data_IF_131975773112
#
_entry.id   IF_131975773112
#
_cell.length_a   1.000
_cell.length_b   1.000
_cell.length_c   1.000
_cell.angle_alpha   90.00
_cell.angle_beta   90.00
_cell.angle_gamma   90.00
#
_symmetry.space_group_name_H-M   'P 1'
#
loop_
_entity.id
_entity.type
_entity.pdbx_description
1 polymer ?
#
# COMPACT_ATOMS: atom_id res chain seq x y z
N UNK A 1 -7.79 -24.47 7.83
CA UNK A 1 -7.73 -23.91 7.87
C UNK A 1 -7.63 -22.91 7.96
N UNK A 2 -7.65 -22.88 7.76
CA UNK A 2 -7.64 -22.40 8.25
C UNK A 2 -7.45 -21.69 8.65
N UNK A 3 -7.44 -21.14 8.44
CA UNK A 3 -7.12 -20.88 8.61
C UNK A 3 -6.62 -20.02 9.28
N UNK A 4 -6.03 -20.01 9.21
CA UNK A 4 -5.35 -19.48 10.42
C UNK A 4 -5.20 -18.21 10.15
N UNK A 5 -4.78 -17.92 9.97
CA UNK A 5 -4.74 -16.71 9.33
C UNK A 5 -4.94 -16.19 10.16
N UNK A 6 -4.82 -15.53 10.88
CA UNK A 6 -5.14 -14.63 11.53
C UNK A 6 -5.40 -13.58 11.22
N UNK A 7 -4.75 -13.27 10.55
CA UNK A 7 -4.86 -12.21 10.60
C UNK A 7 -3.78 -11.46 10.16
N UNK A 8 -4.34 -11.16 9.64
CA UNK A 8 -3.54 -9.91 9.65
C UNK A 8 -3.42 -9.25 8.06
N UNK A 9 -3.49 -9.94 7.06
CA UNK A 9 -3.36 -9.10 6.01
C UNK A 9 -4.16 -9.27 5.18
N UNK A 10 -4.62 -8.65 4.42
CA UNK A 10 -5.77 -8.05 4.08
C UNK A 10 -5.59 -8.14 2.74
N UNK A 11 -5.53 -9.30 1.60
CA UNK A 11 -5.44 -9.36 0.31
C UNK A 11 -6.54 -8.12 -0.62
N UNK A 12 -6.33 -7.42 -1.40
CA UNK A 12 -7.30 -6.45 -2.15
C UNK A 12 -7.92 -7.09 -3.23
N UNK A 13 -9.03 -6.80 -3.57
CA UNK A 13 -9.55 -7.41 -4.30
C UNK A 13 -9.54 -6.41 -5.65
N UNK A 14 -9.09 -5.42 -5.66
CA UNK A 14 -8.16 -4.04 -6.79
C UNK A 14 -7.20 -3.96 -6.59
N UNK A 15 -6.25 -3.79 -7.25
CA UNK A 15 -4.73 -3.66 -7.14
C UNK A 15 -5.00 -1.99 -7.55
N UNK A 16 -4.42 -1.53 -6.23
CA UNK A 16 -4.59 0.16 -5.88
C UNK A 16 -3.76 0.76 -6.71
N UNK A 17 -3.61 1.86 -7.34
CA UNK A 17 -2.32 2.91 -8.00
C UNK A 17 -1.70 3.45 -6.45
N UNK A 18 -0.01 2.99 -6.55
CA UNK A 18 0.24 3.43 -6.02
C UNK A 18 1.22 4.66 -6.46
N UNK A 19 1.31 5.64 -5.90
CA UNK A 19 1.73 7.18 -7.24
C UNK A 19 2.66 7.38 -6.14
N UNK A 20 3.60 8.37 -7.07
CA UNK A 20 4.68 8.95 -5.83
C UNK A 20 4.21 10.57 -5.77
N UNK A 21 4.07 10.67 -4.46
CA UNK A 21 3.33 11.55 -4.01
C UNK A 21 3.89 13.08 -4.45
N UNK A 22 4.98 12.97 -4.81
CA UNK A 22 5.74 14.47 -5.04
C UNK A 22 5.44 15.09 -6.76
N UNK A 23 5.98 13.78 -7.72
CA UNK A 23 5.35 13.83 -8.85
C UNK A 23 4.49 13.19 -9.86
N UNK A 24 3.74 12.34 -9.09
CA UNK A 24 1.96 12.21 -9.39
C UNK A 24 2.68 10.67 -10.67
N UNK A 25 3.88 10.48 -10.72
CA UNK A 25 3.87 8.93 -11.37
C UNK A 25 3.84 7.80 -10.85
N UNK A 26 3.10 6.82 -11.48
CA UNK A 26 2.90 5.42 -10.97
C UNK A 26 4.15 4.97 -10.74
N UNK A 27 4.15 4.43 -9.30
CA UNK A 27 5.25 3.80 -8.68
C UNK A 27 4.80 2.19 -8.64
N UNK A 28 3.65 2.16 -8.58
CA UNK A 28 2.93 0.53 -8.38
C UNK A 28 1.53 0.24 -8.08
N UNK A 29 1.32 -0.68 -7.85
CA UNK A 29 0.46 -1.44 -7.54
C UNK A 29 0.33 -2.10 -6.05
N UNK A 30 -0.70 -1.36 -5.29
CA UNK A 30 -1.20 -2.50 -4.03
C UNK A 30 -1.35 -3.69 -4.26
N UNK A 31 -1.01 -4.60 -3.48
CA UNK A 31 -1.53 -5.96 -3.41
C UNK A 31 -1.98 -6.50 -1.96
N UNK A 32 -1.15 -6.05 -0.80
CA UNK A 32 -1.63 -5.89 0.55
C UNK A 32 -1.59 -4.86 0.99
N UNK A 33 -2.55 -4.64 2.39
CA UNK A 33 -2.51 -3.44 2.91
C UNK A 33 -2.92 -4.02 4.26
N UNK A 34 -2.01 -3.02 5.22
CA UNK A 34 -2.17 -3.11 7.09
C UNK A 34 -2.39 -1.93 7.37
N UNK A 35 -2.56 -1.10 8.50
CA UNK A 35 -2.19 -0.11 9.20
C UNK A 35 -1.02 0.29 9.06
N UNK A 36 -0.35 -0.46 9.33
CA UNK A 36 1.20 0.02 9.44
C UNK A 36 1.93 0.19 7.94
N UNK A 37 1.44 -0.62 7.05
CA UNK A 37 2.12 -0.94 6.34
C UNK A 37 1.76 -1.55 4.73
N UNK A 38 2.42 -1.67 3.96
CA UNK A 38 1.44 -2.44 2.39
C UNK A 38 2.21 -3.14 1.59
N UNK A 39 2.30 -3.37 1.01
CA UNK A 39 2.93 -4.89 -0.19
C UNK A 39 2.53 -4.29 -1.26
N UNK A 40 3.40 -3.81 -2.26
CA UNK A 40 2.88 -3.21 -3.68
C UNK A 40 3.84 -3.77 -4.63
N UNK A 41 3.98 -4.01 -6.09
CA UNK A 41 4.54 -4.53 -7.00
C UNK A 41 4.81 -3.52 -7.89
N UNK A 42 6.02 -3.33 -8.42
CA UNK A 42 6.34 -2.30 -9.12
C UNK A 42 7.17 -2.99 -10.22
N UNK A 43 8.01 -2.07 -11.38
CA UNK A 43 8.73 -2.48 -12.48
C UNK A 43 9.93 -2.01 -11.71
N UNK A 44 10.14 -1.12 -10.97
CA UNK A 44 11.50 -0.49 -9.77
C UNK A 44 11.65 -1.23 -9.42
N UNK A 45 13.13 -0.87 -8.78
CA UNK A 45 14.13 -1.89 -7.67
C UNK A 45 14.16 -0.65 -6.56
N UNK A 46 13.47 -1.10 -5.21
CA UNK A 46 14.34 -0.17 -3.75
C UNK A 46 14.94 -0.48 -2.86
N UNK A 47 15.61 0.12 -2.58
CA UNK A 47 16.66 -0.02 -1.62
C UNK A 47 16.19 -0.58 -0.51
N UNK A 48 15.76 -1.11 0.58
CA UNK A 48 15.52 -1.47 2.04
C UNK A 48 16.32 0.39 2.87
N UNK A 49 15.06 1.07 3.61
CA UNK A 49 15.58 2.43 4.04
C UNK A 49 15.21 3.48 3.41
N UNK A 50 15.06 3.19 1.88
CA UNK A 50 14.65 4.46 1.03
C UNK A 50 13.37 4.81 1.90
N UNK A 51 12.92 6.02 1.62
CA UNK A 51 11.94 6.90 2.34
C UNK A 51 10.93 7.44 1.10
N UNK A 52 9.85 6.85 1.15
CA UNK A 52 9.05 7.39 -0.12
C UNK A 52 7.84 7.99 0.43
N UNK A 53 7.62 8.99 -0.51
CA UNK A 53 6.41 9.94 0.05
C UNK A 53 5.10 9.32 -1.05
N UNK A 54 4.09 9.07 -0.92
CA UNK A 54 3.58 8.32 -1.27
C UNK A 54 1.62 8.65 -1.25
N UNK A 55 0.89 8.09 -2.38
CA UNK A 55 -0.27 8.42 -2.42
C UNK A 55 -1.32 7.31 -2.92
N UNK A 56 -1.89 6.89 -2.07
CA UNK A 56 -2.40 5.25 -3.01
C UNK A 56 -3.73 5.95 -2.95
N UNK A 57 -4.32 5.88 -4.67
CA UNK A 57 -5.70 6.06 -5.11
C UNK A 57 -6.71 5.28 -4.57
N UNK A 58 -6.99 5.95 -3.83
CA UNK A 58 -8.75 5.01 -3.87
C UNK A 58 -9.70 4.53 -5.02
N UNK A 59 -10.17 3.47 -4.85
CA UNK A 59 -11.42 2.88 -5.75
C UNK A 59 -12.87 3.76 -5.85
N UNK A 60 -12.64 4.85 -4.63
CA UNK A 60 -13.62 5.82 -4.96
C UNK A 60 -13.59 6.68 -4.03
N UNK A 61 -14.61 7.27 -3.66
CA UNK A 61 -14.23 8.42 -2.59
C UNK A 61 -14.36 8.04 -0.79
N UNK A 62 -13.65 7.96 -0.16
CA UNK A 62 -13.57 7.56 1.22
C UNK A 62 -13.56 8.71 2.24
N UNK A 63 -14.49 9.07 3.12
CA UNK A 63 -14.76 10.45 3.85
C UNK A 63 -14.01 11.41 3.16
N UNK A 64 -14.25 11.87 1.82
CA UNK A 64 -13.83 12.63 1.14
C UNK A 64 -12.39 12.85 0.51
N UNK A 65 -12.41 11.85 0.09
CA UNK A 65 -10.59 11.82 -0.16
C UNK A 65 -10.27 10.85 -1.34
N UNK A 66 -10.07 11.13 -2.50
CA UNK A 66 -10.53 10.47 -3.42
C UNK A 66 -8.51 9.73 -3.43
N UNK A 67 -7.46 9.85 -2.51
CA UNK A 67 -6.53 9.16 -2.10
C UNK A 67 -5.77 9.48 -0.44
N UNK A 68 -5.13 8.42 -0.48
CA UNK A 68 -4.34 8.42 0.71
C UNK A 68 -3.16 8.76 0.59
N UNK A 69 -2.48 9.94 1.37
CA UNK A 69 -1.22 10.13 1.06
C UNK A 69 -0.58 9.87 2.39
N UNK A 70 0.62 9.47 2.70
CA UNK A 70 1.53 9.30 3.74
C UNK A 70 3.20 8.97 3.14
N UNK A 71 3.76 9.29 4.54
CA UNK A 71 5.07 8.66 4.56
C UNK A 71 5.45 7.33 4.45
N UNK A 72 6.03 6.95 3.72
CA UNK A 72 6.98 4.94 4.04
C UNK A 72 7.88 4.77 4.07
N UNK A 73 8.74 3.82 4.63
CA UNK A 73 10.16 3.59 4.29
C UNK A 73 9.67 1.93 3.94
N UNK A 74 11.07 1.75 2.61
CA UNK A 74 11.19 0.33 1.96
C UNK A 74 11.79 -0.74 3.64
N UNK A 75 11.09 -1.34 3.86
CA UNK A 75 11.70 -2.93 4.27
C UNK A 75 12.19 -3.58 3.69
N UNK A 76 11.90 -3.87 2.56
CA UNK A 76 12.50 -4.95 1.21
C UNK A 76 11.86 -4.91 0.59
N UNK A 77 12.70 -5.47 -0.64
CA UNK A 77 12.68 -5.29 -2.30
C UNK A 77 13.26 -6.88 -2.83
N UNK A 78 12.36 -7.36 -3.86
CA UNK A 78 12.81 -8.43 -4.09
C UNK A 78 11.97 -8.77 -5.43
N UNK A 79 12.53 -9.79 -5.82
CA UNK A 79 12.15 -10.50 -7.28
C UNK A 79 10.80 -10.88 -7.14
N UNK A 80 9.63 -10.48 -7.84
CA UNK A 80 7.95 -11.23 -7.78
C UNK A 80 8.17 -12.26 -8.51
N UNK A 81 7.18 -13.04 -8.76
CA UNK A 81 6.90 -14.30 -9.11
C UNK A 81 6.47 -13.60 -11.12
N UNK A 82 6.23 -12.71 -11.22
CA UNK A 82 6.73 -11.73 -12.66
C UNK A 82 8.21 -11.71 -12.75
N UNK A 83 9.35 -11.82 -13.09
CA UNK A 83 10.60 -11.79 -13.17
C UNK A 83 10.75 -10.44 -13.57
N UNK A 84 9.96 -9.88 -14.41
CA UNK A 84 10.24 -8.41 -14.90
C UNK A 84 9.37 -7.37 -13.49
N UNK A 85 9.02 -7.97 -12.63
CA UNK A 85 8.61 -6.92 -11.54
C UNK A 85 9.36 -7.20 -10.29
N UNK A 86 9.00 -5.89 -9.31
CA UNK A 86 9.69 -6.12 -8.21
C UNK A 86 8.28 -6.21 -6.97
N UNK A 87 8.70 -6.89 -5.99
CA UNK A 87 8.07 -6.70 -4.77
C UNK A 87 8.36 -6.03 -3.83
N UNK A 88 8.15 -5.07 -3.05
CA UNK A 88 8.57 -4.03 -2.45
C UNK A 88 7.25 -3.97 -1.08
N UNK A 89 7.77 -4.20 0.31
CA UNK A 89 7.25 -3.92 1.40
C UNK A 89 7.60 -2.71 1.98
N UNK A 90 6.79 -1.91 2.29
CA UNK A 90 7.24 -0.93 3.04
C UNK A 90 6.25 -0.46 4.61
N UNK A 91 6.64 0.23 5.26
CA UNK A 91 6.39 0.94 6.50
C UNK A 91 5.32 1.95 6.67
N UNK A 92 4.47 2.23 7.07
CA UNK A 92 4.02 3.46 7.48
C UNK A 92 4.82 4.25 8.64
N UNK A 93 5.37 5.46 7.70
CA UNK A 93 6.64 6.29 9.22
C UNK A 93 6.15 6.96 9.36
N UNK A 94 4.52 7.93 8.57
CA UNK A 94 4.07 9.14 9.18
C UNK A 94 2.79 9.17 8.20
N UNK A 95 1.43 9.12 8.82
CA UNK A 95 0.38 9.45 8.70
C UNK A 95 -0.59 10.57 8.96
N UNK A 96 -1.13 11.56 8.27
CA UNK A 96 -1.63 12.79 9.20
C UNK A 96 -3.33 11.82 9.61
N UNK A 97 -3.61 12.38 10.57
CA UNK A 97 -5.33 11.62 11.66
C UNK A 97 -6.07 11.84 10.30
N UNK A 98 -6.15 12.47 9.60
CA UNK A 98 -7.21 13.05 8.43
C UNK A 98 -6.83 11.15 7.04
N UNK A 99 -5.84 11.21 7.20
CA UNK A 99 -5.11 10.17 6.10
C UNK A 99 -5.57 8.39 6.34
N UNK A 100 -4.78 8.68 7.83
CA UNK A 100 -5.33 7.42 8.61
C UNK A 100 -6.64 7.18 8.65
N UNK A 101 -7.55 8.02 8.75
CA UNK A 101 -9.15 8.04 9.11
C UNK A 101 -9.53 6.81 7.76
N UNK A 102 -9.34 7.65 6.47
CA UNK A 102 -9.19 6.95 5.42
C UNK A 102 -9.01 5.87 5.31
N UNK A 103 -7.79 5.58 6.01
CA UNK A 103 -6.80 3.95 5.36
C UNK A 103 -7.45 3.22 5.81
N UNK A 104 -8.34 3.56 7.30
CA UNK A 104 -8.63 2.29 8.77
C UNK A 104 -10.59 2.10 7.56
N UNK A 105 -11.16 3.00 6.94
CA UNK A 105 -12.02 2.93 6.21
C UNK A 105 -12.36 2.16 4.72
N UNK A 106 -10.77 2.22 4.36
CA UNK A 106 -10.36 1.51 2.64
C UNK A 106 -9.97 0.09 3.49
N UNK A 107 -9.53 -0.10 4.42
CA UNK A 107 -9.52 -1.37 4.81
C UNK A 107 -10.86 -2.30 5.44
N UNK A 108 -11.49 -1.52 5.68
CA UNK A 108 -12.68 -1.93 6.71
C UNK A 108 -13.43 -2.60 5.64
N UNK A 109 -13.70 -1.86 4.02
CA UNK A 109 -14.60 -2.04 3.12
C UNK A 109 -13.69 -2.95 1.99
N UNK A 110 -12.55 -3.68 1.99
CA UNK A 110 -12.05 -4.82 1.73
C UNK A 110 -11.50 -5.52 2.55
N UNK A 111 -12.42 -5.62 3.98
CA UNK A 111 -11.37 -6.88 5.02
C UNK A 111 -12.99 -8.09 4.58
N UNK A 112 -12.46 -9.11 4.52
CA UNK A 112 -13.00 -10.23 4.58
C UNK A 112 -12.42 -11.56 5.55
N UNK A 113 -13.32 -10.66 6.38
CA UNK A 113 -13.13 -12.19 8.21
C UNK A 113 -13.65 -12.86 7.84
#
# INVERSE_FOLDING_TARGET
>A
MAEKRKLKRRELLYNLKVLDNETGELIGYAVDINAQGLRFSSSQDYEPGRRLELSIELPHEILGKRSVKLTAEVKWCSPDINPELRAAGVHFSSVSPGEEEALVALMAQFSFV
#
